data_IF_182073206459
#
_entry.id   IF_182073206459
#
_cell.length_a   1.000
_cell.length_b   1.000
_cell.length_c   1.000
_cell.angle_alpha   90.00
_cell.angle_beta   90.00
_cell.angle_gamma   90.00
#
_symmetry.space_group_name_H-M   'P 1'
#
loop_
_entity.id
_entity.type
_entity.pdbx_description
1 polymer ?
#
# COMPACT_ATOMS: atom_id res chain seq x y z
N UNK A 1 -27.65 15.27 -1.05
CA UNK A 1 -27.45 13.93 -2.24
C UNK A 1 -27.05 12.78 -1.58
N UNK A 2 -27.94 11.86 -1.51
CA UNK A 2 -27.65 10.74 -0.88
C UNK A 2 -26.39 9.76 -1.78
N UNK A 3 -25.74 9.64 -1.17
CA UNK A 3 -24.66 8.43 -1.88
C UNK A 3 -25.50 6.94 -1.37
N UNK A 4 -25.86 6.39 -2.87
CA UNK A 4 -26.27 5.12 -3.02
C UNK A 4 -25.38 4.03 -2.08
N UNK A 5 -25.95 3.10 -1.22
CA UNK A 5 -25.51 2.19 -0.39
C UNK A 5 -25.05 0.88 -1.66
N UNK A 6 -25.97 1.12 -2.65
CA UNK A 6 -26.11 -0.29 -3.55
C UNK A 6 -24.65 0.32 -4.54
N UNK A 7 -24.03 1.41 -4.77
CA UNK A 7 -22.97 1.39 -5.48
C UNK A 7 -21.78 0.92 -4.87
N UNK A 8 -21.75 1.27 -3.36
CA UNK A 8 -20.68 0.28 -2.38
C UNK A 8 -21.18 -1.19 -2.79
N UNK A 9 -21.85 -1.47 -2.35
CA UNK A 9 -22.07 -2.92 -2.54
C UNK A 9 -22.16 -3.49 -3.80
N UNK A 10 -21.43 -2.68 -4.56
CA UNK A 10 -21.37 -3.62 -5.88
C UNK A 10 -20.06 -3.02 -6.17
N UNK A 11 -19.28 -2.31 -5.20
CA UNK A 11 -17.73 -2.05 -5.27
C UNK A 11 -16.69 -3.11 -4.30
N UNK A 12 -17.52 -3.92 -3.33
CA UNK A 12 -16.82 -4.76 -2.36
C UNK A 12 -17.19 -6.12 -3.95
N UNK A 13 -15.76 -5.48 -4.65
CA UNK A 13 -15.28 -6.32 -5.84
C UNK A 13 -15.34 -7.88 -5.46
N UNK A 14 -15.39 -8.96 -6.61
CA UNK A 14 -15.52 -10.12 -6.70
C UNK A 14 -14.11 -10.85 -5.64
N UNK A 15 -12.89 -10.24 -5.98
CA UNK A 15 -12.19 -10.21 -5.07
C UNK A 15 -11.67 -10.19 -3.67
N UNK A 16 -12.24 -8.40 -3.57
CA UNK A 16 -12.90 -8.46 -1.92
C UNK A 16 -13.38 -9.41 -0.82
N UNK A 17 -14.33 -10.33 -1.48
CA UNK A 17 -15.16 -11.24 -1.14
C UNK A 17 -14.98 -12.61 -1.42
N UNK A 18 -14.22 -12.37 -2.31
CA UNK A 18 -13.20 -14.21 -2.94
C UNK A 18 -12.28 -14.63 -1.58
N UNK A 19 -11.25 -13.46 -1.28
CA UNK A 19 -10.29 -13.21 -0.71
C UNK A 19 -10.23 -13.68 0.75
N UNK A 20 -11.30 -12.85 1.29
CA UNK A 20 -11.61 -12.86 2.59
C UNK A 20 -12.26 -14.00 2.91
N UNK A 21 -13.31 -14.64 1.85
CA UNK A 21 -13.93 -15.78 2.84
C UNK A 21 -12.74 -16.95 2.63
N UNK A 22 -11.76 -16.79 1.91
CA UNK A 22 -10.27 -17.97 2.67
C UNK A 22 -9.98 -17.89 3.27
N UNK A 23 -9.80 -16.45 4.04
CA UNK A 23 -9.42 -16.26 5.15
C UNK A 23 -9.90 -15.78 6.63
N UNK A 24 -11.06 -15.68 6.25
CA UNK A 24 -11.94 -15.40 7.35
C UNK A 24 -12.29 -16.35 8.55
N UNK A 25 -12.25 -17.70 8.30
CA UNK A 25 -12.04 -18.63 10.04
C UNK A 25 -10.45 -18.51 10.39
N UNK A 26 -9.94 -17.80 9.76
CA UNK A 26 -8.85 -17.73 10.74
C UNK A 26 -8.87 -16.44 11.40
N UNK A 27 -9.59 -15.53 11.65
CA UNK A 27 -9.50 -14.48 12.23
C UNK A 27 -10.78 -14.38 13.43
N UNK A 28 -10.83 -13.18 14.06
CA UNK A 28 -12.06 -13.46 15.17
C UNK A 28 -13.06 -12.55 14.27
N UNK A 29 -14.22 -12.75 15.11
CA UNK A 29 -15.72 -11.87 14.21
C UNK A 29 -15.40 -11.27 14.20
N UNK A 30 -14.51 -10.34 14.98
CA UNK A 30 -14.64 -8.27 14.88
C UNK A 30 -13.43 -8.35 13.49
N UNK A 31 -12.61 -9.22 13.08
CA UNK A 31 -11.64 -8.68 11.56
C UNK A 31 -12.00 -7.70 10.92
N UNK A 32 -13.29 -8.29 10.27
CA UNK A 32 -13.86 -7.56 9.08
C UNK A 32 -14.37 -5.99 8.98
N UNK A 33 -15.18 -5.55 10.71
CA UNK A 33 -15.67 -4.95 10.84
C UNK A 33 -14.40 -3.88 11.13
N UNK A 34 -13.20 -4.07 11.65
CA UNK A 34 -12.28 -3.67 12.56
C UNK A 34 -11.40 -3.12 10.89
N UNK A 35 -11.39 -3.74 9.82
CA UNK A 35 -10.61 -3.28 8.41
C UNK A 35 -11.89 -1.96 7.96
N UNK A 36 -13.22 -2.70 7.95
CA UNK A 36 -13.70 -1.93 7.43
C UNK A 36 -14.14 -0.71 7.94
N UNK A 37 -13.55 -0.72 9.38
CA UNK A 37 -13.86 1.18 10.14
C UNK A 37 -13.11 1.95 9.13
N UNK A 38 -11.04 1.34 9.35
CA UNK A 38 -10.41 1.92 9.65
C UNK A 38 -10.32 2.20 7.85
N UNK A 39 -10.38 1.67 6.34
CA UNK A 39 -10.52 1.95 5.18
C UNK A 39 -11.75 2.92 4.91
N UNK A 40 -12.61 2.86 6.43
CA UNK A 40 -13.62 4.10 5.70
C UNK A 40 -13.30 5.51 6.48
N UNK A 41 -12.22 5.77 7.33
CA UNK A 41 -11.75 7.12 7.81
C UNK A 41 -12.02 8.00 7.15
N UNK A 42 -12.36 9.41 7.25
CA UNK A 42 -12.69 10.34 6.39
C UNK A 42 -11.64 10.98 6.15
N UNK A 43 -10.64 11.05 6.70
CA UNK A 43 -9.52 11.45 6.05
C UNK A 43 -8.27 10.87 5.29
N UNK A 44 -8.73 9.35 5.07
CA UNK A 44 -8.05 8.61 3.86
C UNK A 44 -8.54 8.88 2.83
N UNK A 45 -7.97 8.87 1.50
CA UNK A 45 -7.81 9.08 -0.10
C UNK A 45 -7.04 7.87 -0.60
N UNK A 46 -6.27 7.78 -0.15
CA UNK A 46 -5.52 6.94 -0.80
C UNK A 46 -5.37 5.58 -0.31
N UNK A 47 -5.21 5.87 1.24
CA UNK A 47 -4.72 4.44 1.78
C UNK A 47 -6.18 4.30 2.42
N UNK A 48 -7.09 4.24 1.52
CA UNK A 48 -8.76 3.28 1.51
C UNK A 48 -9.09 1.77 1.22
N UNK A 49 -10.45 1.77 0.63
CA UNK A 49 -10.54 0.78 0.10
C UNK A 49 -10.76 0.55 -1.02
N UNK A 50 -10.26 1.66 -1.99
CA UNK A 50 -9.90 1.79 -3.30
C UNK A 50 -8.74 1.01 -3.92
N UNK A 51 -7.17 1.26 -2.50
CA UNK A 51 -6.16 0.49 -2.53
C UNK A 51 -6.58 -0.53 -2.36
N UNK A 52 -6.93 -1.32 -1.59
CA UNK A 52 -7.14 -3.00 -1.72
C UNK A 52 -7.78 -3.52 -2.30
N UNK A 53 -8.74 -3.40 -3.02
CA UNK A 53 -9.57 -3.46 -3.84
C UNK A 53 -8.29 -3.54 -5.05
N UNK A 54 -7.51 -2.45 -5.67
CA UNK A 54 -6.21 -2.62 -6.27
C UNK A 54 -5.69 -3.60 -6.13
N UNK A 55 -4.79 -3.53 -5.02
CA UNK A 55 -4.03 -4.73 -4.89
C UNK A 55 -4.70 -6.36 -4.78
N UNK A 56 -5.93 -6.61 -4.44
CA UNK A 56 -6.60 -7.68 -4.32
C UNK A 56 -6.72 -8.16 -5.96
N UNK A 57 -7.04 -6.94 -6.61
CA UNK A 57 -7.58 -7.33 -8.27
C UNK A 57 -6.45 -7.71 -8.77
N UNK A 58 -5.32 -7.02 -8.76
CA UNK A 58 -3.86 -7.51 -9.09
C UNK A 58 -3.51 -9.10 -8.83
N UNK A 59 -3.67 -8.91 -7.60
CA UNK A 59 -3.56 -10.18 -6.77
C UNK A 59 -3.77 -11.64 -7.30
N UNK A 60 -5.56 -11.59 -8.13
CA UNK A 60 -6.23 -12.18 -8.85
C UNK A 60 -5.78 -12.41 -10.02
N UNK A 61 -5.07 -11.11 -10.59
CA UNK A 61 -4.77 -11.66 -11.75
C UNK A 61 -3.02 -12.25 -11.93
N UNK A 62 -2.43 -12.32 -10.92
CA UNK A 62 -1.04 -12.53 -10.85
C UNK A 62 -1.08 -13.87 -9.66
N UNK A 63 -2.29 -14.53 -9.53
CA UNK A 63 -1.93 -15.51 -8.18
C UNK A 63 -1.46 -17.06 -8.76
N UNK A 64 -1.03 -17.56 -10.16
CA UNK A 64 0.36 -18.12 -10.30
C UNK A 64 1.35 -17.54 -10.00
N UNK A 65 1.78 -16.50 -9.59
CA UNK A 65 3.03 -16.52 -8.93
C UNK A 65 3.21 -16.71 -7.81
N UNK A 66 1.99 -16.45 -7.08
CA UNK A 66 2.29 -16.66 -5.59
C UNK A 66 2.35 -17.96 -5.29
N UNK A 67 2.81 -18.61 -4.09
CA UNK A 67 2.65 -20.08 -3.43
C UNK A 67 1.63 -19.99 -2.27
N UNK A 68 1.39 -18.78 -1.80
CA UNK A 68 0.58 -18.79 -0.75
C UNK A 68 -0.34 -17.35 -1.25
N UNK A 69 -1.08 -17.53 -2.22
CA UNK A 69 -1.84 -16.10 -1.86
C UNK A 69 -3.20 -15.64 -1.23
N UNK A 70 -3.62 -16.87 -0.06
CA UNK A 70 -4.49 -16.74 0.78
C UNK A 70 -3.36 -15.97 2.11
N UNK A 71 -2.04 -15.99 2.52
CA UNK A 71 -1.43 -15.17 3.46
C UNK A 71 -1.01 -13.74 2.25
N UNK A 72 -0.33 -13.65 0.98
CA UNK A 72 -0.64 -12.35 0.58
C UNK A 72 -1.71 -11.67 0.66
N UNK A 73 -3.10 -12.02 0.61
CA UNK A 73 -4.14 -11.45 0.34
C UNK A 73 -4.52 -11.02 2.53
N UNK A 74 -4.21 -11.51 3.12
CA UNK A 74 -3.89 -11.63 4.82
C UNK A 74 -3.52 -10.11 4.58
N UNK A 75 -2.36 -9.94 4.37
CA UNK A 75 -1.32 -8.85 4.41
C UNK A 75 -1.38 -7.88 3.83
N UNK A 76 -2.58 -7.74 2.25
CA UNK A 76 -3.11 -6.63 1.97
C UNK A 76 -4.40 -5.98 2.75
N UNK A 77 -4.94 -7.15 3.63
CA UNK A 77 -6.03 -6.32 4.29
C UNK A 77 -5.68 -5.69 5.87
N UNK A 78 -4.57 -6.09 5.87
CA UNK A 78 -4.16 -5.49 7.10
C UNK A 78 -2.81 -4.50 7.15
N UNK A 79 -1.99 -4.57 5.88
CA UNK A 79 -0.94 -3.69 6.22
C UNK A 79 -1.18 -2.44 6.53
N UNK A 80 -1.91 -1.35 5.65
CA UNK A 80 -2.48 -0.69 6.31
C UNK A 80 -3.51 0.19 6.80
N UNK A 81 -4.06 -0.94 7.90
CA UNK A 81 -5.21 -1.25 8.72
C UNK A 81 -5.10 -0.27 9.76
N UNK A 82 -3.82 0.63 10.10
CA UNK A 82 -3.29 1.74 10.95
C UNK A 82 -2.41 2.56 9.92
N UNK A 83 -3.16 3.93 9.45
CA UNK A 83 -2.76 4.99 9.06
C UNK A 83 -2.86 5.90 9.33
N UNK A 84 -2.00 6.89 10.56
CA UNK A 84 -2.34 8.14 11.10
C UNK A 84 -0.92 8.84 9.71
N UNK A 85 -0.90 10.47 9.29
CA UNK A 85 0.10 11.28 8.97
C UNK A 85 0.21 12.28 9.90
N UNK A 86 -0.29 12.29 11.32
CA UNK A 86 0.39 13.05 12.43
C UNK A 86 0.32 12.53 13.66
N UNK A 87 1.56 12.43 14.36
CA UNK A 87 1.26 11.55 15.43
C UNK A 87 0.20 13.06 16.78
N UNK A 88 0.27 12.62 17.97
CA UNK A 88 -0.31 13.16 19.47
C UNK A 88 0.23 14.17 19.21
N UNK A 89 1.77 14.68 19.28
CA UNK A 89 2.55 15.43 19.00
C UNK A 89 2.17 17.03 18.30
N UNK A 90 1.59 16.49 17.11
CA UNK A 90 1.21 17.16 15.78
C UNK A 90 2.63 17.16 14.79
N UNK A 91 3.17 16.33 15.27
CA UNK A 91 4.45 16.18 13.70
C UNK A 91 4.53 15.10 12.73
N UNK A 92 4.82 14.71 11.70
CA UNK A 92 4.86 13.82 10.90
C UNK A 92 5.01 12.57 12.04
N UNK A 93 3.77 11.16 11.45
CA UNK A 93 4.29 10.51 11.82
C UNK A 93 4.94 9.14 11.29
N UNK A 94 5.98 8.82 11.61
CA UNK A 94 6.88 7.58 10.69
C UNK A 94 5.87 6.87 10.15
N UNK A 95 6.01 6.38 8.90
CA UNK A 95 5.35 5.46 8.46
C UNK A 95 5.92 3.88 9.11
N UNK A 96 7.41 3.59 9.36
CA UNK A 96 7.25 2.68 9.87
C UNK A 96 6.67 2.46 11.40
N UNK A 97 6.08 3.46 12.03
CA UNK A 97 4.77 3.52 12.94
C UNK A 97 3.71 2.64 12.68
N UNK A 98 2.55 3.59 11.40
CA UNK A 98 1.98 3.03 10.72
C UNK A 98 1.89 1.42 10.61
N UNK A 99 2.89 0.85 9.85
CA UNK A 99 3.08 -0.82 9.73
C UNK A 99 3.08 -1.48 10.92
N UNK A 100 3.66 -1.24 11.43
CA UNK A 100 4.25 -1.70 12.98
C UNK A 100 2.56 -1.74 14.07
N UNK A 101 1.83 -0.42 13.99
CA UNK A 101 0.43 -0.76 14.21
C UNK A 101 -0.26 -1.43 13.75
N UNK A 102 -0.13 -1.37 12.33
CA UNK A 102 -0.96 -2.13 11.36
C UNK A 102 -0.67 -4.18 11.62
N UNK A 103 0.66 -4.39 11.58
CA UNK A 103 0.98 -5.61 12.24
C UNK A 103 0.34 -6.08 13.66
N UNK A 104 0.63 -5.12 14.59
CA UNK A 104 0.20 -5.39 16.09
C UNK A 104 -1.56 -5.43 16.25
N UNK A 105 -2.01 -4.93 15.07
CA UNK A 105 -3.85 -4.81 15.03
C UNK A 105 -4.05 -6.27 14.28
N UNK A 106 -3.29 -6.79 13.39
CA UNK A 106 -3.28 -7.87 12.95
C UNK A 106 -3.11 -8.98 13.70
N UNK A 107 -2.24 -9.17 14.39
CA UNK A 107 -2.01 -10.35 15.85
C UNK A 107 -3.50 -10.37 16.59
N UNK A 108 -3.31 -8.87 17.11
CA UNK A 108 -5.15 -9.22 17.86
C UNK A 108 -6.30 -9.73 17.45
N UNK A 109 -6.27 -9.94 16.26
CA UNK A 109 -7.48 -10.62 15.50
C UNK A 109 -7.17 -11.54 14.36
N UNK A 110 -5.85 -11.96 14.75
CA UNK A 110 -5.42 -13.62 14.25
C UNK A 110 -6.17 -14.84 15.04
N UNK A 111 -6.20 -15.81 14.16
CA UNK A 111 -6.20 -16.84 14.76
C UNK A 111 -5.77 -17.81 14.05
N UNK A 112 -4.93 -17.68 12.89
CA UNK A 112 -3.63 -18.06 11.97
C UNK A 112 -2.59 -19.01 13.08
N UNK A 113 -2.62 -20.36 12.95
CA UNK A 113 -1.45 -20.63 13.49
C UNK A 113 -0.20 -20.15 13.23
N UNK A 114 1.37 -20.18 14.32
CA UNK A 114 1.90 -19.66 14.83
C UNK A 114 2.82 -18.98 13.41
N UNK A 115 3.23 -19.87 12.55
CA UNK A 115 4.04 -19.78 11.30
C UNK A 115 3.29 -19.11 10.16
N UNK A 116 2.01 -19.39 9.57
CA UNK A 116 1.26 -18.49 8.99
C UNK A 116 1.13 -17.08 9.36
N UNK A 117 1.31 -16.93 10.86
CA UNK A 117 0.79 -15.56 11.46
C UNK A 117 2.20 -14.50 11.74
N UNK A 118 3.13 -15.45 11.71
CA UNK A 118 4.79 -14.84 11.18
C UNK A 118 4.76 -14.75 10.07
N UNK A 119 4.70 -15.42 8.71
CA UNK A 119 4.64 -15.11 8.05
C UNK A 119 4.08 -13.87 7.01
N UNK A 120 2.88 -13.32 7.68
CA UNK A 120 1.87 -12.42 7.57
C UNK A 120 2.88 -11.26 8.19
N UNK A 121 2.87 -11.55 9.76
CA UNK A 121 3.66 -9.95 10.28
C UNK A 121 4.61 -9.23 9.58
N UNK A 122 5.38 -10.53 9.06
CA UNK A 122 6.60 -9.75 8.36
C UNK A 122 6.24 -9.69 6.55
N UNK A 123 5.28 -10.05 6.12
CA UNK A 123 4.92 -9.33 4.88
C UNK A 123 4.37 -8.05 5.10
N UNK A 124 3.58 -7.98 6.17
CA UNK A 124 3.25 -6.06 6.90
C UNK A 124 4.26 -5.70 6.69
N UNK A 125 5.21 -5.69 8.12
CA UNK A 125 6.95 -4.80 8.08
C UNK A 125 7.24 -4.96 7.10
N UNK A 126 7.72 -5.59 6.34
CA UNK A 126 8.37 -5.48 4.99
C UNK A 126 7.68 -3.68 4.22
N UNK A 127 6.80 -3.37 4.07
CA UNK A 127 6.35 -2.46 3.70
C UNK A 127 6.78 -0.87 4.30
N UNK A 128 7.61 -1.40 5.23
CA UNK A 128 7.91 -0.06 6.39
C UNK A 128 9.45 0.07 5.32
N UNK A 129 9.92 -0.75 4.44
CA UNK A 129 11.00 -0.09 3.58
C UNK A 129 11.03 -1.19 2.56
N UNK A 130 9.62 -0.87 1.56
CA UNK A 130 9.97 -2.01 0.09
C UNK A 130 11.11 -2.21 -0.21
N UNK A 131 11.74 -0.83 -0.91
CA UNK A 131 13.06 -0.86 -1.66
C UNK A 131 14.40 -2.31 -1.03
N UNK A 132 14.31 -2.05 0.52
CA UNK A 132 15.93 -3.02 0.79
C UNK A 132 14.89 -4.32 2.01
N UNK A 133 13.31 -4.64 1.67
CA UNK A 133 12.88 -5.55 2.82
C UNK A 133 13.69 -7.19 1.72
N UNK A 134 13.91 -7.86 3.04
CA UNK A 134 14.61 -9.04 2.27
C UNK A 134 14.16 -10.24 3.57
N UNK A 135 13.27 -11.29 3.08
CA UNK A 135 12.69 -12.15 3.73
C UNK A 135 14.32 -12.87 4.61
N UNK A 136 14.28 -12.71 5.98
CA UNK A 136 14.95 -13.17 6.90
C UNK A 136 14.97 -14.33 7.26
N UNK A 137 13.69 -14.67 7.16
CA UNK A 137 13.67 -16.39 7.14
C UNK A 137 12.68 -16.98 6.22
N UNK A 138 13.10 -18.09 5.82
CA UNK A 138 11.88 -18.91 4.85
C UNK A 138 10.84 -19.56 5.29
N UNK A 139 9.56 -18.65 5.98
CA UNK A 139 8.26 -19.59 6.77
C UNK A 139 8.00 -20.91 6.04
N UNK A 140 7.80 -20.84 4.91
CA UNK A 140 7.55 -21.87 4.02
C UNK A 140 8.23 -22.30 2.48
N UNK A 141 8.11 -22.62 1.80
CA UNK A 141 8.76 -22.84 0.60
C UNK A 141 8.42 -22.16 -0.57
N UNK A 142 9.16 -20.72 -0.98
CA UNK A 142 8.57 -19.67 -1.37
C UNK A 142 8.30 -18.52 -1.23
N UNK A 143 8.11 -18.24 0.60
CA UNK A 143 7.81 -17.35 1.27
C UNK A 143 8.38 -16.10 0.64
N UNK A 144 10.13 -15.79 0.13
CA UNK A 144 10.77 -14.83 -0.77
C UNK A 144 10.18 -14.49 -1.55
N UNK A 145 9.63 -15.43 -2.48
CA UNK A 145 8.85 -15.06 -4.09
C UNK A 145 7.83 -14.25 -3.33
N UNK A 146 6.68 -14.75 -2.67
CA UNK A 146 5.42 -14.10 -1.96
C UNK A 146 5.44 -12.64 -1.06
N UNK A 147 6.96 -12.55 -0.63
CA UNK A 147 6.83 -11.11 -0.40
C UNK A 147 7.34 -10.52 -1.43
N UNK A 148 8.29 -10.64 -2.29
CA UNK A 148 8.95 -10.12 -3.52
C UNK A 148 7.82 -9.46 -4.47
N UNK A 149 6.44 -10.54 -4.41
CA UNK A 149 5.61 -10.30 -5.05
C UNK A 149 4.14 -9.18 -3.93
N UNK A 150 4.51 -9.58 -3.01
CA UNK A 150 3.52 -8.45 -2.46
C UNK A 150 3.92 -6.75 -2.16
N UNK A 151 5.26 -7.02 -2.16
CA UNK A 151 5.96 -5.21 -2.18
C UNK A 151 5.76 -4.98 -3.59
N UNK A 152 6.12 -5.87 -4.94
CA UNK A 152 5.54 -5.44 -6.21
C UNK A 152 4.35 -4.87 -6.33
N UNK A 153 3.28 -5.50 -5.75
CA UNK A 153 1.88 -5.32 -5.23
C UNK A 153 1.34 -3.81 -5.02
N UNK A 154 2.07 -4.04 -4.13
CA UNK A 154 1.87 -2.69 -2.83
C UNK A 154 2.27 -1.12 -3.98
N UNK A 155 3.95 -1.51 -4.88
CA UNK A 155 4.09 -0.27 -5.32
C UNK A 155 3.94 -0.25 -6.53
N UNK A 156 2.82 -1.17 -7.17
CA UNK A 156 2.18 -1.46 -8.58
C UNK A 156 1.47 -0.05 -9.51
N UNK A 157 0.91 0.89 -8.18
CA UNK A 157 0.57 2.25 -8.73
C UNK A 157 1.35 3.22 -9.00
N UNK A 158 2.62 2.79 -8.84
CA UNK A 158 4.02 3.59 -9.45
C UNK A 158 3.65 3.38 -11.26
N UNK A 159 3.27 2.43 -11.69
CA UNK A 159 3.29 1.94 -12.99
C UNK A 159 1.91 1.83 -13.58
N UNK A 160 0.80 2.58 -12.95
CA UNK A 160 -0.61 3.02 -12.92
C UNK A 160 -0.33 3.94 -14.40
N UNK A 161 -1.69 4.00 -15.41
CA UNK A 161 -1.78 5.30 -16.66
C UNK A 161 -1.43 6.69 -15.91
N UNK A 162 -0.70 7.55 -16.38
CA UNK A 162 -0.72 8.94 -16.04
C UNK A 162 -1.68 9.18 -15.16
N UNK A 163 -3.34 9.34 -16.04
CA UNK A 163 -4.49 9.86 -15.02
C UNK A 163 -4.63 9.31 -13.69
N UNK A 164 -4.06 7.92 -13.26
CA UNK A 164 -4.53 7.41 -12.29
C UNK A 164 -2.98 7.19 -11.01
N UNK A 165 -2.03 7.68 -11.49
CA UNK A 165 -0.70 8.18 -10.53
C UNK A 165 -1.10 9.58 -10.32
N UNK A 166 -1.20 10.35 -11.47
CA UNK A 166 -1.59 12.11 -10.73
C UNK A 166 -2.79 11.98 -9.95
N UNK A 167 -3.99 11.03 -10.32
CA UNK A 167 -5.10 11.43 -9.07
C UNK A 167 -4.50 10.65 -7.52
N UNK A 168 -3.74 9.68 -7.63
CA UNK A 168 -2.70 8.95 -6.26
C UNK A 168 -2.14 10.33 -5.87
N UNK A 169 -1.34 11.18 -6.29
CA UNK A 169 -0.72 12.23 -6.21
C UNK A 169 -1.78 13.14 -5.41
N UNK A 170 -2.68 13.53 -5.82
CA UNK A 170 -3.78 14.09 -5.16
C UNK A 170 -4.51 13.86 -4.14
N UNK A 171 -4.47 12.44 -4.23
CA UNK A 171 -5.50 11.90 -2.89
C UNK A 171 -4.32 11.54 -1.59
N UNK A 172 -3.34 10.94 -2.06
CA UNK A 172 -1.95 11.23 -1.02
C UNK A 172 -1.94 13.01 -0.41
N UNK A 173 -2.33 14.27 -1.04
CA UNK A 173 -1.79 15.41 -1.02
C UNK A 173 -3.47 15.58 -0.15
N UNK A 174 -4.24 15.47 0.32
CA UNK A 174 -5.46 15.17 0.45
C UNK A 174 -5.29 14.81 2.07
N UNK A 175 -4.67 13.55 2.12
CA UNK A 175 -4.38 12.39 3.62
C UNK A 175 -3.17 13.53 4.48
N UNK A 176 -2.29 14.18 3.41
CA UNK A 176 -1.24 15.15 4.08
C UNK A 176 -1.68 16.89 3.77
N UNK A 177 -3.01 16.93 4.02
CA UNK A 177 -3.35 18.23 3.76
C UNK A 177 -2.94 19.29 4.81
N UNK A 178 -2.85 18.95 6.20
CA UNK A 178 -1.95 19.65 6.83
C UNK A 178 -0.59 20.08 6.85
N UNK A 179 0.08 19.75 6.49
CA UNK A 179 1.49 19.82 6.01
C UNK A 179 1.44 20.77 5.48
N UNK A 180 2.01 21.95 5.44
CA UNK A 180 2.64 23.00 4.27
C UNK A 180 3.46 22.75 3.20
N UNK A 181 2.20 23.22 1.93
CA UNK A 181 2.85 22.93 0.68
C UNK A 181 3.92 22.81 0.54
N UNK A 182 5.06 23.96 1.15
CA UNK A 182 6.34 23.36 0.42
C UNK A 182 7.11 22.27 1.22
N UNK A 183 6.82 21.93 2.30
CA UNK A 183 7.27 20.83 2.89
C UNK A 183 6.75 19.43 2.23
N UNK A 184 5.43 19.79 2.20
CA UNK A 184 4.91 18.69 1.71
C UNK A 184 5.77 18.34 0.17
N UNK A 185 5.73 19.50 -0.69
CA UNK A 185 6.53 19.02 -2.01
C UNK A 185 7.84 18.04 -1.79
N UNK A 186 8.79 19.30 -0.91
CA UNK A 186 9.63 18.52 -0.74
C UNK A 186 9.99 17.52 -0.41
N UNK A 187 9.20 16.73 0.47
CA UNK A 187 9.58 15.00 1.41
C UNK A 187 8.92 14.56 -0.51
N UNK A 188 7.52 14.86 -1.06
CA UNK A 188 7.33 13.98 -1.66
C UNK A 188 8.73 14.10 -3.27
N UNK A 189 9.07 15.04 -3.21
CA UNK A 189 10.24 14.84 -4.15
C UNK A 189 11.17 13.82 -4.08
N UNK A 190 11.55 13.85 -2.57
CA UNK A 190 12.80 13.11 -2.15
C UNK A 190 12.33 11.55 -2.20
N UNK A 191 10.77 11.07 -1.69
CA UNK A 191 10.29 9.72 -1.98
C UNK A 191 10.34 9.37 -3.50
N UNK A 192 9.80 9.91 -4.37
CA UNK A 192 10.13 10.18 -5.72
C UNK A 192 11.34 9.89 -6.47
N UNK A 193 12.30 10.69 -5.83
CA UNK A 193 13.84 11.02 -6.16
C UNK A 193 14.40 9.29 -5.91
N UNK A 194 14.02 8.89 -4.55
CA UNK A 194 14.24 7.74 -4.31
C UNK A 194 13.68 6.39 -4.88
N UNK A 195 12.74 6.76 -5.26
CA UNK A 195 12.34 5.08 -6.34
C UNK A 195 12.94 5.29 -7.62
N UNK A 196 12.96 6.58 -7.89
CA UNK A 196 13.77 6.48 -9.10
C UNK A 196 15.10 6.15 -9.11
N UNK A 197 15.80 6.41 -8.04
CA UNK A 197 17.12 6.20 -8.14
C UNK A 197 16.96 4.16 -8.45
N UNK A 198 16.11 3.66 -8.11
CA UNK A 198 16.15 1.90 -7.66
C UNK A 198 16.49 1.18 -9.01
N UNK A 199 15.80 2.23 -10.24
CA UNK A 199 15.91 1.55 -11.71
C UNK A 199 15.04 0.73 -11.78
N UNK A 200 15.38 -0.25 -13.01
CA UNK A 200 14.53 -1.69 -12.79
C UNK A 200 14.64 -2.36 -11.61
N UNK A 201 15.26 -2.19 -10.43
CA UNK A 201 15.11 -2.93 -9.44
C UNK A 201 13.75 -2.64 -8.42
N UNK A 202 13.21 -1.51 -9.05
CA UNK A 202 12.02 -1.21 -8.33
C UNK A 202 11.00 -2.27 -7.95
N UNK A 203 10.74 -2.62 -9.12
CA UNK A 203 10.38 -3.98 -8.82
C UNK A 203 10.91 -5.61 -9.01
N UNK A 204 10.76 -6.01 -7.94
CA UNK A 204 11.92 -7.53 -7.49
C UNK A 204 11.79 -8.43 -9.01
N UNK A 205 10.25 -9.16 -9.01
CA UNK A 205 9.73 -9.99 -9.92
C UNK A 205 10.27 -10.00 -11.49
N UNK A 206 10.45 -11.00 -12.04
CA UNK A 206 10.61 -10.41 -13.84
C UNK A 206 9.03 -10.23 -14.62
N UNK A 207 7.99 -10.78 -13.99
CA UNK A 207 6.52 -10.70 -14.50
C UNK A 207 6.17 -9.25 -14.60
N UNK A 208 6.17 -8.62 -12.92
CA UNK A 208 5.85 -7.11 -12.76
C UNK A 208 6.82 -6.28 -13.20
N UNK A 209 7.93 -6.50 -12.78
CA UNK A 209 8.72 -5.59 -14.12
C UNK A 209 8.55 -5.40 -15.31
N UNK A 210 7.75 -6.63 -16.49
CA UNK A 210 7.50 -6.38 -17.42
C UNK A 210 5.87 -5.73 -17.78
N UNK A 211 5.26 -5.59 -16.62
CA UNK A 211 3.74 -4.87 -16.23
C UNK A 211 3.85 -3.49 -16.36
N UNK A 212 5.02 -2.88 -15.20
CA UNK A 212 4.68 -1.44 -14.83
C UNK A 212 5.97 -1.12 -14.84
N UNK A 213 6.87 -1.68 -14.77
CA UNK A 213 8.55 -0.56 -14.36
C UNK A 213 8.33 0.39 -15.96
N UNK A 214 8.66 0.43 -16.89
CA UNK A 214 8.55 1.42 -17.79
C UNK A 214 7.49 2.50 -17.76
N UNK A 215 6.12 2.16 -17.18
CA UNK A 215 5.38 3.61 -16.79
C UNK A 215 5.80 4.10 -15.85
N UNK A 216 6.69 3.41 -14.53
CA UNK A 216 6.96 3.62 -13.25
C UNK A 216 7.57 4.47 -13.62
N UNK A 217 9.04 3.87 -14.20
CA UNK A 217 9.96 5.22 -14.53
C UNK A 217 9.14 6.73 -15.47
N UNK A 218 8.72 6.66 -16.38
CA UNK A 218 7.83 7.86 -17.03
C UNK A 218 7.10 8.35 -15.60
N UNK A 219 6.32 7.80 -14.76
CA UNK A 219 5.61 8.72 -14.05
C UNK A 219 6.55 9.49 -13.19
N UNK A 220 7.30 8.52 -12.71
CA UNK A 220 8.67 9.13 -11.47
C UNK A 220 9.14 10.62 -11.96
N UNK A 221 9.62 10.08 -13.36
CA UNK A 221 10.55 11.34 -14.17
C UNK A 221 9.78 12.71 -14.41
N UNK A 222 8.38 12.49 -14.77
CA UNK A 222 7.27 13.39 -15.31
C UNK A 222 6.75 14.08 -13.73
N UNK A 223 6.59 13.32 -12.76
CA UNK A 223 6.15 13.74 -11.32
C UNK A 223 7.57 14.50 -10.81
N UNK A 224 8.89 13.90 -10.93
CA UNK A 224 10.26 14.83 -10.43
C UNK A 224 10.32 16.25 -11.21
N UNK A 225 10.06 16.05 -12.32
CA UNK A 225 10.59 17.71 -13.20
C UNK A 225 8.74 18.43 -12.46
N UNK A 226 7.42 17.99 -12.19
CA UNK A 226 6.76 18.85 -11.66
C UNK A 226 6.78 19.59 -10.42
N UNK A 227 7.10 18.66 -9.37
CA UNK A 227 7.46 18.85 -8.21
C UNK A 227 8.46 19.73 -8.29
N UNK A 228 9.77 19.70 -8.98
CA UNK A 228 11.09 20.65 -8.43
C UNK A 228 10.57 21.96 -9.78
N UNK A 229 9.93 22.36 -10.42
CA UNK A 229 9.04 23.50 -11.07
C UNK A 229 8.35 24.02 -9.85
N UNK A 230 7.46 23.44 -9.13
CA UNK A 230 6.42 23.72 -8.09
C UNK A 230 7.50 24.31 -6.81
N UNK A 231 8.26 23.65 -6.01
CA UNK A 231 9.63 24.14 -5.37
C UNK A 231 10.00 24.98 -5.80
N UNK A 232 10.40 24.91 -6.94
CA UNK A 232 11.15 26.64 -7.14
C UNK A 232 10.32 27.56 -7.33
N UNK A 233 8.79 27.19 -7.70
CA UNK A 233 8.14 28.86 -7.45
C UNK A 233 7.46 29.46 -6.25
N UNK A 234 7.45 28.05 -4.96
CA UNK A 234 7.26 28.40 -3.78
C UNK A 234 8.34 29.26 -3.33
N UNK A 235 9.30 28.28 -3.38
CA UNK A 235 11.20 29.62 -3.51
C UNK A 235 10.78 30.73 -3.76
N UNK A 236 10.68 31.17 -4.62
CA UNK A 236 10.39 32.98 -5.45
C UNK A 236 9.57 33.79 -4.83
N UNK A 237 8.90 32.82 -3.81
CA UNK A 237 7.26 34.12 -3.39
C UNK A 237 7.21 34.15 -1.97
N UNK A 238 8.37 33.26 -1.67
CA UNK A 238 9.04 33.22 0.08
C UNK A 238 9.80 34.68 0.47
#
# INVERSE_FOLDING_TARGET
MGFSYDRYSRMISNPVRNYWALIAGRHDTNAFSVIDAAYREPQRRYHDWGHIVDLLTKLDCLKALAVRPDLIAAAIFWHDAVYVTRDDDGLLRPDAENVRASATLFERHSKFDETDAQAIHDLIMATANHLNARATVEHYPGFSRDLDLFLDLDLSSLGASWSEFEQNLARLRFEYAWVPEPLFCLGRLQMIDTFAAHGDALYRLDETRKLWCARAHQNLARAQAELRRQVARLASSA
#
